data_IF_456805434935
#
_entry.id   IF_456805434935
#
_cell.length_a   1.000
_cell.length_b   1.000
_cell.length_c   1.000
_cell.angle_alpha   90.00
_cell.angle_beta   90.00
_cell.angle_gamma   90.00
#
_symmetry.space_group_name_H-M   'P 1'
#
loop_
_entity.id
_entity.type
_entity.pdbx_description
1 polymer ?
#
# COMPACT_ATOMS: atom_id res chain seq x y z
N UNK A 1 -3.96 5.48 15.49
CA UNK A 1 -3.88 4.48 15.15
C UNK A 1 -3.78 4.33 13.58
N UNK A 2 -2.91 4.09 12.82
CA UNK A 2 -3.89 4.43 11.26
C UNK A 2 -4.17 2.62 11.38
N UNK A 3 -5.19 2.65 9.98
CA UNK A 3 -6.26 1.16 9.93
C UNK A 3 -5.17 0.39 8.92
N UNK A 4 -5.00 -1.06 9.41
CA UNK A 4 -4.14 -1.83 8.44
C UNK A 4 -4.44 -2.01 7.28
N UNK A 5 -5.92 -1.98 6.83
CA UNK A 5 -6.47 -1.56 5.40
C UNK A 5 -7.06 -0.65 5.23
N UNK A 6 -7.23 0.48 3.51
CA UNK A 6 -6.98 0.92 3.03
C UNK A 6 -8.32 0.36 1.96
N UNK A 7 -9.18 0.02 1.76
CA UNK A 7 -10.54 -0.21 0.82
C UNK A 7 -10.51 0.86 -0.02
N UNK A 8 -10.40 0.70 -1.68
CA UNK A 8 -10.93 1.59 -2.99
C UNK A 8 -11.86 1.61 -3.45
N UNK A 9 -12.47 1.68 -3.78
CA UNK A 9 -13.89 2.01 -5.13
C UNK A 9 -14.51 0.65 -4.53
N UNK A 10 -15.54 0.65 -3.44
CA UNK A 10 -15.40 -1.02 -2.59
C UNK A 10 -16.87 -1.17 -3.57
N UNK A 11 -17.60 -0.34 -4.20
CA UNK A 11 -18.68 -0.90 -4.87
C UNK A 11 -18.39 -0.52 -6.64
N UNK A 12 -17.07 -0.62 -6.99
CA UNK A 12 -16.86 -0.87 -8.67
C UNK A 12 -17.60 -1.94 -9.20
N UNK A 13 -17.89 -1.78 -10.16
CA UNK A 13 -18.47 -2.89 -11.09
C UNK A 13 -17.57 -3.89 -12.11
N UNK A 14 -15.96 -3.49 -11.72
CA UNK A 14 -15.39 -4.57 -12.06
C UNK A 14 -15.46 -5.91 -11.90
N UNK A 15 -14.89 -6.87 -12.92
CA UNK A 15 -14.49 -7.87 -12.99
C UNK A 15 -13.62 -8.63 -12.05
N UNK A 16 -12.85 -7.63 -11.88
CA UNK A 16 -11.31 -7.61 -11.29
C UNK A 16 -11.54 -6.92 -9.90
N UNK A 17 -10.54 -7.44 -8.68
CA UNK A 17 -9.97 -6.88 -7.37
C UNK A 17 -9.05 -6.59 -8.14
N UNK A 18 -8.24 -5.53 -7.67
CA UNK A 18 -6.93 -5.09 -7.37
C UNK A 18 -6.68 -4.95 -5.80
N UNK A 19 -4.92 -6.08 -5.48
CA UNK A 19 -4.57 -6.20 -4.21
C UNK A 19 -3.23 -5.26 -4.51
N UNK A 20 -2.80 -4.75 -3.27
CA UNK A 20 -1.60 -3.88 -3.01
C UNK A 20 -1.14 -4.22 -2.09
N UNK A 21 -0.67 -5.53 -1.38
CA UNK A 21 -0.29 -5.52 -0.44
C UNK A 21 1.42 -4.94 0.35
N UNK A 22 2.37 -4.53 0.11
CA UNK A 22 3.26 -3.64 0.18
C UNK A 22 2.74 -2.20 0.07
N UNK A 23 1.91 -1.94 0.04
CA UNK A 23 1.37 -0.14 -0.58
C UNK A 23 2.13 0.77 0.23
N UNK A 24 2.77 0.40 1.65
CA UNK A 24 2.59 1.88 2.94
C UNK A 24 4.22 1.21 2.94
N UNK A 25 5.41 2.32 3.07
CA UNK A 25 6.20 2.70 4.10
C UNK A 25 6.09 3.11 5.47
N UNK A 26 4.52 2.69 6.26
CA UNK A 26 3.95 3.01 7.26
C UNK A 26 4.74 1.91 8.66
N UNK A 27 5.44 2.26 9.48
CA UNK A 27 6.35 1.76 10.59
C UNK A 27 5.41 1.86 11.47
N UNK A 28 4.37 1.13 12.38
CA UNK A 28 4.13 1.37 13.60
C UNK A 28 5.16 1.94 15.14
N UNK A 29 5.07 2.65 15.53
CA UNK A 29 6.42 3.19 16.31
C UNK A 29 6.86 2.33 17.69
N UNK A 30 6.03 0.95 17.93
CA UNK A 30 6.42 -0.28 18.88
C UNK A 30 7.60 -0.63 17.91
N UNK A 31 7.75 -0.95 16.82
CA UNK A 31 8.49 -1.97 16.09
C UNK A 31 9.83 -1.50 16.03
N UNK A 32 9.82 0.01 16.95
CA UNK A 32 11.48 0.17 16.44
C UNK A 32 12.21 0.25 15.35
N UNK A 33 11.62 0.78 14.14
CA UNK A 33 12.25 0.61 13.22
C UNK A 33 12.75 -0.80 12.74
N UNK A 34 12.88 -2.22 13.70
CA UNK A 34 13.03 -3.59 13.56
C UNK A 34 14.57 -3.85 13.45
N UNK A 35 15.16 -2.75 14.18
CA UNK A 35 16.77 -2.75 14.04
C UNK A 35 17.65 -2.15 12.54
N UNK A 36 17.03 -2.04 11.95
CA UNK A 36 17.15 -1.14 9.80
C UNK A 36 17.72 0.33 10.64
N UNK A 37 18.71 0.32 9.99
CA UNK A 37 18.70 1.99 9.70
C UNK A 37 17.69 2.83 8.81
N UNK A 38 17.34 3.93 9.58
CA UNK A 38 16.38 4.56 8.24
C UNK A 38 16.67 4.71 7.14
N UNK A 39 17.97 4.70 6.59
CA UNK A 39 18.14 4.74 5.04
C UNK A 39 17.11 3.47 3.98
N UNK A 40 18.00 2.08 5.16
CA UNK A 40 17.35 1.08 4.79
C UNK A 40 15.32 0.57 4.85
N UNK A 41 15.23 1.69 5.56
CA UNK A 41 13.75 1.50 4.82
C UNK A 41 13.29 2.94 4.19
N UNK A 42 13.88 3.61 3.75
CA UNK A 42 13.62 4.24 2.39
C UNK A 42 13.66 3.35 1.14
N UNK A 43 13.88 2.09 1.39
CA UNK A 43 13.97 1.18 0.38
C UNK A 43 13.06 0.29 -0.05
N UNK A 44 13.14 -0.48 -1.39
CA UNK A 44 12.29 -1.52 -1.91
C UNK A 44 11.84 -2.60 -0.22
N UNK A 45 12.90 -2.81 0.37
CA UNK A 45 13.15 -3.85 1.46
C UNK A 45 11.77 -2.99 2.39
N UNK A 46 10.88 -2.09 2.51
CA UNK A 46 10.35 -2.18 3.50
C UNK A 46 8.74 -1.72 2.76
N UNK A 47 8.79 -1.27 1.25
CA UNK A 47 7.45 -1.51 1.17
C UNK A 47 7.89 -1.26 -0.65
N UNK A 48 7.06 -1.29 -1.96
CA UNK A 48 6.82 -1.54 -3.35
C UNK A 48 6.62 0.30 -3.67
N UNK A 49 7.86 0.83 -4.04
CA UNK A 49 7.72 1.98 -4.34
C UNK A 49 7.01 2.93 -5.75
N UNK A 50 5.87 3.29 -5.64
CA UNK A 50 5.00 3.44 -6.54
C UNK A 50 3.89 2.40 -6.70
N UNK A 51 3.63 1.45 -6.03
CA UNK A 51 2.77 0.39 -6.66
C UNK A 51 1.63 1.20 -5.70
N UNK A 52 1.08 1.60 -5.20
CA UNK A 52 -0.07 2.38 -4.44
C UNK A 52 -0.66 3.12 -5.16
N UNK A 53 0.08 4.42 -5.86
CA UNK A 53 -0.26 4.96 -6.70
C UNK A 53 -0.80 4.51 -7.79
N UNK A 54 -0.09 3.59 -8.26
CA UNK A 54 -0.53 3.10 -9.98
C UNK A 54 -1.25 2.17 -8.96
N UNK A 55 -2.06 1.27 -8.43
CA UNK A 55 -3.18 0.34 -7.96
C UNK A 55 -4.14 1.88 -8.21
N UNK A 56 -4.17 2.58 -7.31
CA UNK A 56 -5.03 3.88 -7.38
C UNK A 56 -5.76 4.20 -8.78
N UNK A 57 -4.66 4.26 -9.59
CA UNK A 57 -4.99 5.05 -11.01
C UNK A 57 -5.44 3.64 -11.85
N UNK A 58 -5.38 2.65 -11.21
CA UNK A 58 -6.06 1.16 -12.21
C UNK A 58 -7.25 1.39 -11.51
N UNK A 59 -7.25 1.12 -10.25
CA UNK A 59 -8.66 0.90 -9.68
C UNK A 59 -9.64 1.70 -10.24
N UNK A 60 -9.34 3.17 -10.34
CA UNK A 60 -10.21 4.48 -11.07
C UNK A 60 -10.08 4.11 -12.78
N UNK A 61 -9.73 3.50 -13.55
CA UNK A 61 -9.54 3.31 -14.60
C UNK A 61 -10.20 2.17 -15.14
N UNK A 62 -10.31 0.81 -14.22
CA UNK A 62 -10.93 -0.48 -14.36
C UNK A 62 -12.08 -0.04 -14.08
N UNK A 63 -13.04 0.90 -12.83
CA UNK A 63 -13.65 0.51 -12.13
C UNK A 63 -13.91 -0.09 -10.79
N UNK A 64 -12.89 -0.66 -10.56
CA UNK A 64 -11.77 -2.22 -9.74
C UNK A 64 -12.34 -1.51 -8.03
N UNK A 65 -12.84 -2.86 -7.17
CA UNK A 65 -12.03 -2.43 -5.95
C UNK A 65 -10.64 -2.64 -5.87
#
# INVERSE_FOLDING_TARGET
>A
MRPAVTTLNPDGASRYVLLCEHASNFMPEAYAGLGLLPAELQRHIAWDPGAEPLARLLSAALDAP
#
